data_IF_757666834340
#
_entry.id   IF_757666834340
#
_cell.length_a   1.000
_cell.length_b   1.000
_cell.length_c   1.000
_cell.angle_alpha   90.00
_cell.angle_beta   90.00
_cell.angle_gamma   90.00
#
_symmetry.space_group_name_H-M   'P 1'
#
loop_
_entity.id
_entity.type
_entity.pdbx_description
1 polymer ?
#
# COMPACT_ATOMS: atom_id res chain seq x y z
N UNK A 1 -7.45 -5.95 27.28
CA UNK A 1 -8.62 -5.66 26.16
C UNK A 1 -8.03 -6.28 25.01
N UNK A 2 -8.94 -7.25 24.37
CA UNK A 2 -8.67 -8.76 23.29
C UNK A 2 -7.82 -7.80 22.37
N UNK A 3 -7.12 -8.26 21.34
CA UNK A 3 -6.73 -7.75 20.10
C UNK A 3 -7.72 -8.01 19.16
N UNK A 4 -8.76 -7.22 19.01
CA UNK A 4 -9.47 -7.01 17.80
C UNK A 4 -8.27 -6.56 16.35
N UNK A 5 -8.38 -8.62 15.66
CA UNK A 5 -7.72 -8.31 14.17
C UNK A 5 -9.24 -8.71 13.71
N UNK A 6 -9.88 -7.55 13.26
CA UNK A 6 -11.01 -7.67 12.08
C UNK A 6 -10.91 -8.55 11.17
N UNK A 7 -9.56 -8.61 10.92
CA UNK A 7 -9.24 -9.20 9.91
C UNK A 7 -7.74 -10.33 9.85
N UNK A 8 -8.17 -11.49 9.45
CA UNK A 8 -7.19 -12.81 9.55
C UNK A 8 -6.68 -12.46 8.06
N UNK A 9 -5.60 -11.72 7.59
CA UNK A 9 -5.34 -11.12 6.64
C UNK A 9 -4.21 -12.67 5.92
N UNK A 10 -4.57 -13.39 4.72
CA UNK A 10 -3.16 -14.12 4.22
C UNK A 10 -3.72 -13.98 2.60
N UNK A 11 -2.22 -14.14 2.04
CA UNK A 11 -2.38 -14.31 0.62
C UNK A 11 -2.61 -15.67 0.17
N UNK A 12 -3.56 -15.84 -1.36
CA UNK A 12 -4.50 -17.11 -1.54
C UNK A 12 -2.80 -18.39 -1.51
N UNK A 13 -3.41 -19.52 -0.86
CA UNK A 13 -2.50 -20.61 0.15
C UNK A 13 -1.25 -21.13 -0.72
N UNK A 14 -1.90 -21.21 -2.22
CA UNK A 14 -0.80 -21.42 -3.33
C UNK A 14 0.56 -20.36 -3.25
N UNK A 15 0.21 -19.29 -3.45
CA UNK A 15 0.90 -18.62 -3.47
C UNK A 15 1.71 -18.52 -2.35
N UNK A 16 1.44 -18.46 -1.19
CA UNK A 16 2.30 -18.81 0.17
C UNK A 16 3.03 -19.87 0.26
N UNK A 17 2.47 -20.79 -0.41
CA UNK A 17 3.34 -22.43 -0.47
C UNK A 17 5.00 -21.75 -1.76
N UNK A 18 4.36 -21.33 -2.73
CA UNK A 18 5.44 -21.02 -3.46
C UNK A 18 6.74 -20.47 -2.44
N UNK A 19 6.40 -19.10 -1.84
CA UNK A 19 7.00 -17.83 -1.69
C UNK A 19 7.91 -18.78 -0.47
N UNK A 20 7.26 -19.46 0.37
CA UNK A 20 7.73 -20.52 1.56
C UNK A 20 8.90 -21.30 1.02
N UNK A 21 8.69 -21.86 -0.34
CA UNK A 21 9.67 -22.97 -0.46
C UNK A 21 10.94 -22.22 -1.67
N UNK A 22 10.75 -21.22 -1.64
CA UNK A 22 11.98 -20.27 -2.67
C UNK A 22 12.43 -19.14 -1.69
N UNK A 23 13.87 -19.09 -2.28
CA UNK A 23 14.11 -17.56 -2.12
C UNK A 23 13.45 -16.41 -2.90
N UNK A 24 13.17 -15.10 -2.51
CA UNK A 24 12.73 -14.46 -3.83
C UNK A 24 13.45 -12.94 -4.07
N UNK A 25 12.99 -12.80 -5.09
CA UNK A 25 13.45 -10.91 -5.15
C UNK A 25 12.06 -10.13 -4.89
N UNK A 26 12.17 -9.77 -3.93
CA UNK A 26 10.85 -8.45 -3.93
C UNK A 26 11.16 -7.25 -4.61
N UNK A 27 10.63 -6.69 -5.25
CA UNK A 27 10.61 -5.51 -6.51
C UNK A 27 9.50 -4.61 -5.66
N UNK A 28 10.18 -2.97 -5.20
CA UNK A 28 9.47 -2.57 -4.68
C UNK A 28 8.83 -1.31 -5.97
N UNK A 29 7.08 -1.09 -5.48
CA UNK A 29 6.84 0.24 -6.14
C UNK A 29 7.58 1.55 -6.04
N UNK A 30 7.41 2.41 -7.17
CA UNK A 30 7.49 4.12 -6.41
C UNK A 30 6.45 4.02 -6.14
N UNK A 31 6.27 5.41 -5.30
CA UNK A 31 4.96 5.88 -5.11
C UNK A 31 4.92 6.80 -3.40
N UNK A 32 3.55 6.80 -2.97
CA UNK A 32 3.65 7.82 -2.24
C UNK A 32 3.72 7.37 -0.59
N UNK A 33 3.33 8.02 0.64
CA UNK A 33 3.05 6.97 1.88
C UNK A 33 2.29 6.11 1.77
N UNK A 34 1.06 5.95 1.23
CA UNK A 34 0.30 5.05 0.90
C UNK A 34 0.89 3.65 0.36
N UNK A 35 2.18 4.06 -0.24
CA UNK A 35 2.73 2.82 -1.10
C UNK A 35 3.81 2.03 -0.47
N UNK A 36 4.18 3.13 0.98
CA UNK A 36 5.00 3.27 1.67
C UNK A 36 3.99 2.35 2.59
N UNK A 37 2.96 2.32 2.87
CA UNK A 37 1.98 1.19 3.83
C UNK A 37 1.76 0.09 3.61
N UNK A 38 1.86 -0.04 2.27
CA UNK A 38 2.19 -1.43 1.21
C UNK A 38 3.24 -2.37 1.62
N UNK A 39 3.98 -1.73 0.99
CA UNK A 39 5.50 -2.00 1.54
C UNK A 39 5.89 -2.59 2.83
N UNK A 40 5.29 -1.61 3.28
CA UNK A 40 6.15 -2.11 5.25
C UNK A 40 4.91 -3.37 5.13
N UNK A 41 3.75 -3.03 5.10
CA UNK A 41 2.82 -4.57 5.12
C UNK A 41 3.55 -5.76 4.96
N UNK A 42 3.62 -5.61 3.84
CA UNK A 42 4.39 -6.89 2.77
C UNK A 42 5.88 -7.00 3.80
N UNK A 43 6.55 -6.21 3.78
CA UNK A 43 7.68 -6.61 4.49
C UNK A 43 7.51 -7.56 6.16
N UNK A 44 6.50 -6.87 6.99
CA UNK A 44 6.74 -7.61 8.16
C UNK A 44 5.54 -8.54 7.73
N UNK A 45 5.10 -8.96 6.35
CA UNK A 45 4.06 -10.54 6.30
C UNK A 45 5.37 -11.23 5.99
N UNK A 46 6.38 -11.04 5.07
CA UNK A 46 7.38 -11.97 4.88
C UNK A 46 7.68 -12.28 6.25
N UNK A 47 8.44 -11.56 6.91
CA UNK A 47 9.14 -11.40 7.97
C UNK A 47 8.11 -12.72 8.71
N UNK A 48 7.15 -12.41 9.30
CA UNK A 48 6.18 -13.27 10.47
C UNK A 48 6.17 -14.82 9.51
N UNK A 49 6.15 -14.95 8.53
CA UNK A 49 6.05 -16.05 7.92
C UNK A 49 7.57 -16.73 7.75
N UNK A 50 8.79 -16.04 7.95
CA UNK A 50 9.76 -16.58 7.93
C UNK A 50 10.73 -16.91 6.63
N UNK A 51 9.79 -15.88 5.66
CA UNK A 51 10.16 -16.11 4.03
C UNK A 51 11.44 -15.78 3.88
N UNK A 52 12.42 -15.87 2.96
CA UNK A 52 13.84 -15.49 2.76
C UNK A 52 13.88 -14.18 1.21
N UNK A 53 14.15 -13.04 1.35
CA UNK A 53 13.86 -12.82 0.59
C UNK A 53 14.97 -11.45 0.48
N UNK A 54 15.26 -10.64 -1.47
CA UNK A 54 15.84 -9.80 -1.23
C UNK A 54 15.46 -8.33 -1.76
N UNK A 55 15.34 -6.90 -1.32
CA UNK A 55 14.38 -5.68 -1.97
C UNK A 55 15.40 -5.69 -2.84
N UNK A 56 15.01 -5.23 -4.02
CA UNK A 56 15.36 -4.42 -5.01
C UNK A 56 14.39 -3.24 -5.61
N UNK A 57 14.89 -2.04 -5.85
CA UNK A 57 14.41 -0.83 -6.87
C UNK A 57 13.47 -1.31 -7.79
N UNK A 58 12.61 -0.55 -8.72
CA UNK A 58 12.29 -1.34 -9.68
C UNK A 58 12.84 -1.09 -11.19
N UNK A 59 14.24 -0.21 -10.93
CA UNK A 59 15.25 -0.09 -11.83
C UNK A 59 16.11 -0.53 -11.70
N UNK A 60 16.23 -1.94 -11.18
CA UNK A 60 17.04 -3.51 -11.11
C UNK A 60 17.21 -3.62 -12.83
N UNK A 61 18.44 -4.13 -12.50
CA UNK A 61 19.25 -5.11 -14.17
C UNK A 61 18.53 -6.33 -14.50
N UNK A 62 18.73 -6.78 -15.37
CA UNK A 62 17.94 -7.74 -15.64
C UNK A 62 19.12 -9.05 -15.20
N UNK A 63 20.39 -8.92 -15.48
CA UNK A 63 21.41 -9.53 -15.01
C UNK A 63 21.08 -9.86 -13.26
N UNK A 64 20.49 -8.92 -12.47
CA UNK A 64 19.94 -9.82 -11.27
C UNK A 64 19.07 -10.30 -10.37
N UNK A 65 18.27 -10.37 -12.07
CA UNK A 65 16.83 -11.31 -11.91
C UNK A 65 16.78 -12.08 -12.57
N UNK A 66 17.28 -12.43 -13.23
CA UNK A 66 17.56 -13.73 -14.00
C UNK A 66 17.89 -14.74 -13.60
N UNK A 67 16.91 -15.84 -13.83
CA UNK A 67 16.47 -17.43 -13.21
C UNK A 67 16.07 -17.33 -11.86
N UNK A 68 15.60 -16.27 -11.62
CA UNK A 68 14.90 -16.27 -9.84
C UNK A 68 13.49 -16.18 -9.57
N UNK A 69 12.77 -16.24 -8.50
CA UNK A 69 11.66 -16.08 -8.69
C UNK A 69 11.42 -14.27 -8.08
N UNK A 70 10.50 -13.76 -8.85
CA UNK A 70 10.16 -12.38 -8.48
C UNK A 70 8.71 -12.09 -8.18
N UNK A 71 8.86 -11.31 -7.22
CA UNK A 71 7.68 -10.81 -6.77
C UNK A 71 7.64 -9.23 -6.67
N UNK A 72 6.95 -8.78 -7.79
CA UNK A 72 6.23 -7.32 -8.23
C UNK A 72 5.20 -6.84 -6.60
N UNK A 73 5.64 -5.59 -6.01
CA UNK A 73 4.95 -5.38 -4.62
C UNK A 73 3.47 -4.70 -5.37
N UNK A 74 2.53 -5.19 -4.50
CA UNK A 74 0.98 -4.82 -4.39
C UNK A 74 0.83 -3.47 -4.51
N UNK A 75 -0.23 -2.51 -4.78
CA UNK A 75 -0.64 -1.22 -5.46
C UNK A 75 -1.34 -1.02 -6.30
N UNK A 76 -1.19 -0.02 -7.57
CA UNK A 76 -2.22 0.27 -8.19
C UNK A 76 -1.41 0.86 -9.72
N UNK A 77 -0.81 0.52 -9.90
CA UNK A 77 0.33 1.06 -10.84
C UNK A 77 0.94 0.41 -12.51
N UNK A 78 -0.62 -0.56 -12.69
CA UNK A 78 -0.43 -1.28 -13.84
C UNK A 78 -2.02 -0.95 -14.44
N UNK A 79 -1.87 -0.19 -14.76
CA UNK A 79 -3.27 0.78 -15.44
C UNK A 79 -2.26 2.13 -16.40
N UNK A 80 -3.34 2.43 -17.29
CA UNK A 80 -2.53 3.57 -18.35
C UNK A 80 -1.84 4.62 -17.58
N UNK A 81 -2.71 5.48 -16.55
CA UNK A 81 -1.82 6.60 -16.25
C UNK A 81 -0.17 6.33 -15.51
N UNK A 82 0.11 4.78 -15.25
CA UNK A 82 0.94 4.38 -14.84
C UNK A 82 1.63 3.21 -15.26
N UNK A 83 2.72 3.26 -15.33
CA UNK A 83 3.68 2.18 -16.59
C UNK A 83 4.33 1.64 -15.89
N UNK A 84 4.90 1.68 -14.50
CA UNK A 84 5.78 0.97 -13.54
C UNK A 84 5.73 -0.41 -13.72
N UNK A 85 4.67 -0.86 -13.33
CA UNK A 85 4.68 -2.28 -13.23
C UNK A 85 4.62 -3.32 -14.94
N UNK A 86 4.39 -2.50 -15.99
CA UNK A 86 3.86 -2.42 -17.18
C UNK A 86 5.42 -2.77 -17.65
N UNK A 87 6.51 -2.17 -17.32
CA UNK A 87 7.67 -1.77 -17.77
C UNK A 87 8.80 -3.02 -17.23
N UNK A 88 8.28 -2.80 -16.06
CA UNK A 88 9.36 -4.22 -15.20
C UNK A 88 9.36 -5.56 -15.43
N UNK A 89 7.72 -5.64 -16.04
CA UNK A 89 7.14 -6.85 -16.24
C UNK A 89 7.83 -7.25 -18.00
N UNK A 90 7.56 -6.13 -18.73
CA UNK A 90 8.15 -6.26 -20.20
C UNK A 90 10.19 -6.72 -19.99
N UNK A 91 10.18 -5.89 -19.41
CA UNK A 91 11.99 -6.26 -19.04
C UNK A 91 12.75 -6.87 -18.30
N UNK A 92 11.99 -7.83 -17.68
CA UNK A 92 12.42 -8.94 -16.67
C UNK A 92 11.76 -10.50 -16.49
N UNK A 93 10.54 -10.54 -17.37
CA UNK A 93 9.56 -11.61 -17.05
C UNK A 93 10.14 -12.63 -18.11
N UNK A 94 10.81 -12.53 -19.14
CA UNK A 94 11.62 -13.66 -19.82
C UNK A 94 12.58 -14.50 -19.26
N UNK A 95 13.47 -13.69 -18.25
CA UNK A 95 14.31 -14.53 -17.03
C UNK A 95 14.08 -14.67 -16.23
N UNK A 96 12.74 -14.52 -15.92
CA UNK A 96 12.52 -14.73 -14.42
C UNK A 96 12.05 -16.72 -14.27
N UNK A 97 12.38 -16.77 -13.15
CA UNK A 97 11.63 -18.45 -12.98
C UNK A 97 10.75 -18.16 -12.70
N UNK A 98 10.24 -17.53 -12.26
CA UNK A 98 8.43 -17.49 -11.56
C UNK A 98 8.43 -15.97 -11.35
N UNK A 99 6.77 -15.86 -11.88
CA UNK A 99 6.82 -14.16 -11.63
C UNK A 99 5.51 -13.94 -10.87
N UNK A 100 5.29 -13.49 -9.37
CA UNK A 100 4.07 -13.14 -8.38
C UNK A 100 3.82 -11.50 -8.04
N UNK A 101 2.77 -10.93 -8.92
CA UNK A 101 2.16 -9.86 -8.69
C UNK A 101 1.37 -9.81 -7.68
N UNK A 102 1.69 -9.29 -6.13
CA UNK A 102 0.73 -8.74 -5.11
C UNK A 102 -0.04 -8.27 -5.09
N UNK A 103 -1.27 -8.59 -4.43
CA UNK A 103 -2.73 -7.70 -4.51
C UNK A 103 -2.99 -6.51 -5.04
N UNK A 104 -2.89 -6.38 -6.68
CA UNK A 104 -3.04 -4.96 -7.16
C UNK A 104 -4.29 -4.67 -7.88
N UNK A 105 -4.30 -3.19 -7.97
CA UNK A 105 -5.44 -3.09 -8.85
C UNK A 105 -4.69 -2.41 -10.38
N UNK A 106 -5.22 -2.94 -11.25
CA UNK A 106 -5.51 -3.41 -12.33
C UNK A 106 -6.16 -3.05 -14.07
N UNK A 107 -6.11 -2.34 -14.63
CA UNK A 107 -7.10 -1.88 -15.45
C UNK A 107 -6.05 -1.37 -16.93
N UNK A 108 -6.75 -2.14 -17.70
CA UNK A 108 -6.25 -2.07 -19.42
C UNK A 108 -5.37 -3.51 -19.90
N UNK A 109 -4.08 -2.92 -20.31
CA UNK A 109 -3.02 -3.62 -20.45
C UNK A 109 -3.28 -4.98 -21.26
N UNK A 110 -4.46 -4.97 -21.80
CA UNK A 110 -5.07 -6.45 -22.37
C UNK A 110 -3.78 -7.19 -23.12
N UNK A 111 -2.99 -6.74 -24.08
CA UNK A 111 -2.13 -7.68 -25.00
C UNK A 111 -0.73 -8.15 -23.88
N UNK A 112 -0.76 -6.92 -23.05
CA UNK A 112 0.80 -7.94 -22.15
C UNK A 112 0.14 -8.97 -21.46
N UNK A 113 -1.44 -8.64 -20.57
CA UNK A 113 -2.17 -9.88 -19.82
C UNK A 113 -2.43 -11.18 -20.57
N UNK A 114 -2.45 -10.83 -22.16
CA UNK A 114 -2.77 -12.17 -22.52
C UNK A 114 -1.64 -13.17 -22.31
N UNK A 115 -0.46 -11.98 -22.83
CA UNK A 115 1.04 -12.66 -23.15
C UNK A 115 1.24 -13.36 -21.44
N UNK A 116 0.86 -13.29 -20.53
CA UNK A 116 1.33 -13.97 -19.61
C UNK A 116 1.18 -15.51 -19.39
N UNK A 117 2.70 -16.08 -19.22
CA UNK A 117 2.49 -17.73 -19.08
C UNK A 117 2.73 -18.11 -17.59
N UNK A 118 2.61 -19.70 -17.96
CA UNK A 118 1.90 -20.43 -16.84
C UNK A 118 2.79 -20.44 -15.68
N UNK A 119 3.97 -19.24 -15.66
CA UNK A 119 5.25 -19.00 -14.82
C UNK A 119 4.51 -17.49 -13.59
N UNK A 120 3.76 -16.86 -14.46
CA UNK A 120 3.25 -15.74 -13.93
C UNK A 120 1.94 -16.38 -12.72
N UNK A 121 1.67 -15.45 -11.73
CA UNK A 121 0.57 -15.31 -11.26
C UNK A 121 0.10 -14.19 -10.30
N UNK A 122 -1.10 -13.50 -10.88
CA UNK A 122 -1.56 -12.30 -10.53
C UNK A 122 -2.61 -11.91 -9.68
N UNK A 123 -2.24 -11.00 -8.68
CA UNK A 123 -3.42 -11.30 -7.53
C UNK A 123 -4.15 -9.99 -7.89
N UNK A 124 -5.41 -9.88 -8.13
CA UNK A 124 -6.49 -8.67 -7.73
C UNK A 124 -6.47 -8.58 -6.21
N UNK A 125 -6.63 -6.91 -6.43
CA UNK A 125 -6.99 -6.48 -5.10
C UNK A 125 -8.79 -6.36 -5.11
N UNK A 126 -9.21 -6.64 -5.43
CA UNK A 126 -10.74 -6.07 -5.55
C UNK A 126 -11.01 -6.54 -7.16
N UNK A 127 -12.68 -6.35 -7.26
CA UNK A 127 -13.72 -7.41 -7.92
C UNK A 127 -13.34 -7.05 -9.49
N UNK A 128 -13.38 -5.60 -9.56
CA UNK A 128 -13.03 -5.09 -11.47
C UNK A 128 -11.90 -5.57 -11.61
N UNK A 129 -10.56 -5.40 -10.69
CA UNK A 129 -9.63 -5.65 -11.20
C UNK A 129 -9.90 -7.39 -11.66
N UNK A 130 -10.50 -7.73 -10.75
CA UNK A 130 -10.31 -9.07 -10.93
C UNK A 130 -11.21 -10.13 -12.16
N UNK A 131 -12.43 -9.08 -12.52
CA UNK A 131 -12.64 -9.91 -13.14
C UNK A 131 -12.30 -9.04 -14.74
N UNK A 132 -11.12 -8.13 -14.88
CA UNK A 132 -10.95 -7.73 -15.91
C UNK A 132 -9.30 -8.90 -16.50
N UNK A 133 -8.99 -9.44 -15.41
CA UNK A 133 -7.80 -10.19 -15.37
C UNK A 133 -8.46 -11.44 -15.98
N UNK A 134 -9.40 -12.20 -15.74
CA UNK A 134 -9.85 -13.55 -15.54
C UNK A 134 -10.41 -13.13 -17.15
N UNK A 135 -10.91 -11.76 -17.98
CA UNK A 135 -11.11 -11.89 -19.25
C UNK A 135 -10.12 -11.71 -19.59
N UNK A 136 -8.72 -11.33 -19.49
CA UNK A 136 -7.50 -11.05 -20.67
C UNK A 136 -6.21 -11.90 -20.27
N UNK A 137 -6.54 -12.53 -18.96
CA UNK A 137 -5.21 -13.63 -19.17
C UNK A 137 -5.61 -14.66 -19.41
N UNK A 138 -4.55 -15.23 -20.05
CA UNK A 138 -5.46 -16.86 -20.96
C UNK A 138 -4.37 -18.04 -19.95
N UNK A 139 -3.16 -17.76 -19.76
CA UNK A 139 -2.66 -18.76 -19.10
C UNK A 139 -2.04 -18.64 -17.65
N UNK A 140 -1.58 -17.41 -16.99
CA UNK A 140 -1.29 -16.95 -16.08
C UNK A 140 -2.20 -17.59 -14.84
N UNK A 141 -1.97 -17.76 -13.65
CA UNK A 141 -2.96 -17.73 -12.55
C UNK A 141 -3.21 -16.78 -11.96
N UNK A 142 -4.80 -16.13 -11.51
CA UNK A 142 -5.45 -15.62 -11.58
C UNK A 142 -5.96 -15.81 -10.10
N UNK A 143 -5.50 -14.40 -8.68
CA UNK A 143 -6.56 -14.50 -7.33
C UNK A 143 -7.25 -13.42 -7.38
N UNK A 144 -8.20 -13.63 -6.73
CA UNK A 144 -8.51 -12.54 -5.79
C UNK A 144 -8.27 -12.31 -4.42
N UNK A 145 -7.89 -11.15 -3.80
CA UNK A 145 -7.22 -11.19 -2.69
C UNK A 145 -7.11 -9.80 -1.81
N UNK A 146 -6.76 -9.60 -0.99
CA UNK A 146 -7.19 -7.95 -0.06
C UNK A 146 -5.66 -7.25 -0.25
N UNK A 147 -5.72 -5.83 -0.38
CA UNK A 147 -4.70 -4.89 -0.44
C UNK A 147 -3.43 -5.55 0.83
N UNK A 148 -2.53 -5.45 0.60
CA UNK A 148 -1.20 -6.06 1.05
C UNK A 148 -1.27 -5.35 2.86
N UNK A 149 -1.56 -3.72 2.49
CA UNK A 149 -1.86 -3.20 3.60
C UNK A 149 -3.02 -3.68 4.78
N UNK A 150 -3.48 -4.32 4.33
CA UNK A 150 -4.86 -4.88 5.58
C UNK A 150 -3.84 -6.17 6.33
N UNK A 151 -2.73 -6.16 6.15
CA UNK A 151 -1.64 -7.33 6.81
C UNK A 151 -1.05 -6.57 7.81
N UNK A 152 -1.21 -5.40 7.94
CA UNK A 152 0.13 -4.40 8.55
C UNK A 152 -0.66 -4.85 10.30
N UNK A 153 0.13 -5.18 10.99
CA UNK A 153 0.60 -5.43 12.58
C UNK A 153 0.32 -3.69 12.88
N UNK A 154 -0.06 -3.42 13.34
CA UNK A 154 -0.39 -1.55 13.75
C UNK A 154 0.44 -1.78 14.82
N UNK A 155 0.03 -2.82 15.96
CA UNK A 155 0.08 -2.31 17.24
C UNK A 155 1.75 -2.71 17.56
N UNK A 156 2.26 -3.76 16.58
CA UNK A 156 4.02 -4.07 16.76
C UNK A 156 4.71 -2.95 15.67
N UNK A 157 4.29 -2.46 14.65
CA UNK A 157 4.69 -1.43 14.27
C UNK A 157 4.73 -0.10 14.78
N UNK A 158 4.06 -0.03 15.80
CA UNK A 158 3.75 1.68 17.20
C UNK A 158 4.94 1.23 17.80
N UNK A 159 5.25 -0.13 18.67
CA UNK A 159 5.89 -0.61 19.59
C UNK A 159 7.39 -0.59 18.84
N UNK A 160 7.42 -1.21 17.63
CA UNK A 160 8.98 -1.45 17.20
C UNK A 160 9.25 0.07 16.98
N UNK A 161 8.52 0.42 16.37
CA UNK A 161 8.86 2.28 15.64
C UNK A 161 9.33 3.04 17.03
N UNK A 162 8.52 3.35 18.18
CA UNK A 162 8.36 3.81 19.25
C UNK A 162 10.29 3.49 19.92
N UNK A 163 10.71 1.80 19.65
CA UNK A 163 12.01 1.62 20.30
C UNK A 163 13.01 2.13 18.92
N UNK A 164 12.61 2.07 17.67
CA UNK A 164 13.37 2.23 16.98
C UNK A 164 13.95 3.81 16.57
N UNK A 165 12.67 4.31 16.43
CA UNK A 165 12.84 5.85 16.66
C UNK A 165 12.59 6.97 17.70
N UNK A 166 13.21 6.35 19.00
CA UNK A 166 13.38 6.75 19.97
C UNK A 166 14.04 8.46 20.02
N UNK A 167 13.46 9.62 20.81
CA UNK A 167 13.91 11.26 20.52
C UNK A 167 15.26 10.82 20.76
N UNK A 168 16.24 10.25 21.20
CA UNK A 168 17.50 10.11 21.69
C UNK A 168 18.31 10.18 21.15
N UNK A 169 19.14 10.87 20.04
CA UNK A 169 20.32 10.42 19.31
C UNK A 169 19.70 9.57 17.91
N UNK A 170 19.35 10.47 16.99
CA UNK A 170 19.73 10.40 15.14
C UNK A 170 20.27 11.25 14.58
N UNK A 171 20.81 11.23 13.82
CA UNK A 171 21.76 12.53 13.17
C UNK A 171 21.28 13.47 12.80
N UNK A 172 22.61 14.64 12.70
CA UNK A 172 21.80 16.13 12.49
C UNK A 172 21.24 15.96 11.25
N UNK A 173 21.13 15.34 10.24
CA UNK A 173 20.52 14.77 8.87
C UNK A 173 19.00 14.56 9.07
N UNK A 174 18.87 13.43 10.09
CA UNK A 174 17.69 13.41 10.25
C UNK A 174 16.71 14.44 11.20
N UNK A 175 17.77 15.04 11.81
CA UNK A 175 17.28 16.25 12.57
C UNK A 175 16.62 17.61 11.34
N UNK A 176 17.48 17.73 10.80
CA UNK A 176 17.44 18.95 9.76
C UNK A 176 15.82 18.70 8.64
N UNK A 177 15.94 17.37 8.15
CA UNK A 177 14.56 16.68 7.37
C UNK A 177 13.58 16.56 8.28
N UNK A 178 13.67 16.29 9.65
CA UNK A 178 11.89 16.19 10.51
C UNK A 178 12.10 17.64 11.01
N UNK A 179 12.82 18.13 11.33
CA UNK A 179 12.23 19.85 11.77
C UNK A 179 11.21 20.39 10.67
N UNK A 180 12.08 20.42 9.22
CA UNK A 180 10.96 20.97 8.12
C UNK A 180 9.44 20.14 7.75
N UNK A 181 9.51 19.09 8.04
CA UNK A 181 8.46 18.06 8.24
C UNK A 181 7.31 18.53 9.91
N UNK A 182 8.46 18.38 10.96
CA UNK A 182 7.96 18.97 11.76
C UNK A 182 6.94 20.33 11.84
N UNK A 183 7.90 21.44 11.55
CA UNK A 183 7.19 22.84 11.26
C UNK A 183 6.16 22.89 10.44
N UNK A 184 5.97 22.07 9.29
CA UNK A 184 4.66 21.82 8.86
C UNK A 184 3.69 20.92 9.04
N UNK A 185 4.04 20.30 9.99
CA UNK A 185 2.99 19.92 11.05
C UNK A 185 2.42 20.32 11.97
N UNK A 186 2.90 20.90 12.78
CA UNK A 186 3.03 21.95 13.77
C UNK A 186 1.98 23.23 13.11
N UNK A 187 2.35 23.71 12.32
CA UNK A 187 1.53 24.51 11.56
C UNK A 187 0.07 24.44 11.21
N UNK A 188 -0.29 23.47 10.73
CA UNK A 188 -1.43 22.98 10.16
C UNK A 188 -2.12 22.24 11.89
N UNK A 189 -1.69 21.77 12.98
CA UNK A 189 -2.07 21.22 13.87
C UNK A 189 -2.70 22.29 14.34
N UNK A 190 -1.75 23.61 14.11
CA UNK A 190 -2.11 24.96 14.59
C UNK A 190 -3.71 25.45 13.82
N UNK A 191 -3.66 25.43 12.64
CA UNK A 191 -5.37 25.28 11.76
C UNK A 191 -5.36 24.13 12.42
N UNK A 192 -6.01 23.17 12.39
CA UNK A 192 -7.07 22.25 12.64
C UNK A 192 -7.76 22.23 14.41
N UNK A 193 -7.38 23.36 14.99
CA UNK A 193 -7.40 23.36 16.34
C UNK A 193 -8.87 24.41 16.99
N UNK A 194 -8.90 24.03 15.89
CA UNK A 194 -11.00 24.30 16.01
C UNK A 194 -11.87 22.90 16.47
N UNK A 195 -11.14 21.67 15.95
CA UNK A 195 -11.71 20.49 16.16
C UNK A 195 -10.93 19.11 15.72
N UNK A 196 -10.25 18.99 17.13
CA UNK A 196 -10.01 17.86 16.85
C UNK A 196 -9.84 16.31 16.76
N UNK A 197 -11.26 16.52 16.45
CA UNK A 197 -12.13 14.83 15.98
C UNK A 197 -11.69 14.51 14.68
N UNK A 198 -11.81 15.58 13.57
CA UNK A 198 -11.85 15.01 12.24
C UNK A 198 -10.52 15.70 11.29
N UNK A 199 -9.98 14.43 10.59
CA UNK A 199 -8.97 15.00 9.68
C UNK A 199 -9.97 14.84 8.47
N UNK A 200 -9.46 15.58 7.82
CA UNK A 200 -9.67 15.48 5.94
C UNK A 200 -8.67 15.09 5.48
N UNK A 201 -8.57 14.68 4.45
CA UNK A 201 -7.44 13.60 3.75
C UNK A 201 -7.86 13.82 2.55
N UNK A 202 -7.52 14.52 1.18
CA UNK A 202 -8.16 14.50 0.01
C UNK A 202 -7.21 14.51 -0.72
N UNK A 203 -6.84 13.87 -2.08
CA UNK A 203 -5.71 13.83 -3.39
C UNK A 203 -5.74 15.74 -3.54
N UNK A 204 -4.89 16.19 -3.85
CA UNK A 204 -4.74 16.99 -4.62
C UNK A 204 -3.83 17.05 -6.20
N UNK A 205 -3.78 16.18 -6.34
CA UNK A 205 -2.72 15.34 -7.63
C UNK A 205 -3.38 15.16 -8.72
N UNK A 206 -3.23 14.73 -9.92
CA UNK A 206 -4.01 14.54 -11.09
C UNK A 206 -5.45 13.64 -11.11
N UNK A 207 -5.10 13.00 -9.87
CA UNK A 207 -6.41 12.08 -9.80
C UNK A 207 -7.48 12.48 -8.68
N UNK A 208 -7.25 13.52 -8.59
CA UNK A 208 -8.18 14.26 -7.89
C UNK A 208 -9.44 14.01 -8.65
N UNK A 209 -10.61 14.18 -7.69
CA UNK A 209 -12.32 14.15 -7.38
C UNK A 209 -12.90 15.22 -7.59
N UNK A 210 -14.08 15.19 -7.89
CA UNK A 210 -14.51 16.85 -8.03
C UNK A 210 -15.55 16.76 -6.76
N UNK A 211 -14.98 16.02 -5.75
CA UNK A 211 -15.35 16.48 -4.21
C UNK A 211 -14.86 18.35 -3.71
N UNK A 212 -15.47 19.16 -3.28
CA UNK A 212 -14.94 19.80 -3.10
C UNK A 212 -14.00 20.03 -1.61
N UNK A 213 -12.52 20.12 -2.18
CA UNK A 213 -11.80 20.18 -0.77
C UNK A 213 -11.81 21.14 0.45
N UNK A 214 -11.98 20.34 1.72
CA UNK A 214 -12.14 21.13 3.13
C UNK A 214 -10.48 21.96 3.06
N UNK A 215 -11.18 23.18 3.51
CA UNK A 215 -10.19 24.47 3.99
C UNK A 215 -9.08 23.96 4.64
N UNK A 216 -9.62 22.95 5.69
CA UNK A 216 -8.48 22.33 6.72
C UNK A 216 -7.68 21.11 5.76
N UNK A 217 -7.86 20.73 4.34
CA UNK A 217 -7.24 19.57 4.06
C UNK A 217 -5.73 19.12 4.11
N UNK A 218 -6.19 17.90 4.58
CA UNK A 218 -4.05 17.64 4.98
C UNK A 218 -4.27 16.43 4.04
N UNK A 219 -3.44 16.29 2.79
CA UNK A 219 -3.07 15.08 1.98
C UNK A 219 -1.95 14.39 2.04
N UNK A 220 -2.07 13.41 3.60
CA UNK A 220 -1.12 12.67 4.39
C UNK A 220 -0.38 12.22 3.28
N UNK A 221 -1.25 11.44 2.84
CA UNK A 221 -0.04 10.42 1.32
C UNK A 221 1.38 11.48 0.65
N UNK A 222 0.81 12.63 0.61
CA UNK A 222 1.59 13.81 0.24
C UNK A 222 2.64 14.39 1.39
N UNK A 223 2.06 14.56 2.29
CA UNK A 223 2.79 14.93 3.43
C UNK A 223 3.84 13.77 4.16
N UNK A 224 3.26 12.82 4.35
CA UNK A 224 4.31 11.37 4.44
C UNK A 224 5.42 10.81 3.51
N UNK A 225 5.19 11.08 2.22
CA UNK A 225 5.80 10.65 0.73
C UNK A 225 7.05 10.68 1.53
N UNK A 226 7.97 9.36 1.23
CA UNK A 226 9.24 8.98 1.20
C UNK A 226 10.16 9.42 0.19
N UNK A 227 11.30 9.42 -0.32
CA UNK A 227 12.15 9.68 -1.32
C UNK A 227 12.00 8.19 -2.01
N UNK A 228 12.54 6.75 -1.41
CA UNK A 228 12.36 5.89 -1.96
C UNK A 228 11.40 5.06 -0.93
N UNK A 229 11.47 3.62 -1.75
CA UNK A 229 10.15 2.35 -1.02
C UNK A 229 11.33 1.64 -0.27
N UNK A 230 12.67 1.60 -0.24
CA UNK A 230 13.59 1.07 0.75
C UNK A 230 13.01 0.42 2.20
N UNK A 231 13.19 -0.50 2.59
CA UNK A 231 12.37 -1.11 3.96
C UNK A 231 11.97 0.00 5.22
N UNK A 232 13.50 0.80 5.12
CA UNK A 232 13.83 0.96 6.49
C UNK A 232 12.93 2.66 6.45
N UNK A 233 12.92 3.19 5.23
CA UNK A 233 11.98 4.74 5.03
C UNK A 233 10.32 4.18 4.60
N UNK A 234 10.10 2.96 4.52
CA UNK A 234 8.53 2.08 4.36
C UNK A 234 8.20 2.14 6.05
N UNK A 235 8.92 1.58 6.85
CA UNK A 235 8.66 1.48 8.30
C UNK A 235 8.78 3.02 8.80
N UNK A 236 9.63 3.87 8.64
CA UNK A 236 9.66 5.14 9.56
C UNK A 236 7.85 5.97 8.61
N UNK A 237 8.03 5.72 7.52
CA UNK A 237 6.94 6.26 6.66
C UNK A 237 5.58 6.23 7.97
N UNK A 238 5.42 4.45 7.34
CA UNK A 238 4.13 4.22 8.02
C UNK A 238 3.64 4.12 9.35
N UNK A 239 5.07 4.20 10.28
CA UNK A 239 5.35 4.58 11.81
C UNK A 239 4.82 6.19 12.00
N UNK A 240 4.89 6.71 11.31
CA UNK A 240 4.68 8.15 11.29
C UNK A 240 3.43 8.62 11.18
N UNK A 241 2.63 8.16 9.80
CA UNK A 241 1.41 8.07 9.20
C UNK A 241 0.34 7.52 10.16
N UNK A 242 0.74 6.54 10.70
CA UNK A 242 -0.43 6.17 12.07
C UNK A 242 -0.47 6.79 13.39
N UNK A 243 0.94 6.96 13.77
CA UNK A 243 0.58 7.45 15.02
C UNK A 243 -0.06 9.20 14.21
N UNK A 244 0.41 9.99 13.59
CA UNK A 244 -0.31 11.05 13.14
C UNK A 244 -2.08 10.92 13.05
N UNK A 245 -2.62 9.75 11.96
CA UNK A 245 -3.66 9.23 12.42
C UNK A 245 -4.49 9.31 13.33
N UNK A 246 -3.58 8.28 14.62
CA UNK A 246 -3.78 7.99 15.59
C UNK A 246 -4.79 9.03 16.51
N UNK A 247 -4.42 10.78 16.50
CA UNK A 247 -4.79 11.66 17.11
C UNK A 247 -6.03 11.98 16.48
N UNK A 248 -6.68 11.68 15.92
CA UNK A 248 -8.19 11.54 15.43
C UNK A 248 -8.89 10.72 15.79
N UNK A 249 -10.08 11.12 15.83
CA UNK A 249 -11.26 10.37 16.21
C UNK A 249 -12.16 9.77 14.98
N UNK A 250 -12.42 10.56 13.67
CA UNK A 250 -12.55 10.45 12.57
C UNK A 250 -11.77 10.61 11.48
N UNK A 251 -11.40 10.68 10.27
CA UNK A 251 -11.28 10.31 8.88
C UNK A 251 -12.23 10.69 7.82
N UNK A 252 -12.21 11.78 7.43
CA UNK A 252 -12.88 11.82 5.97
C UNK A 252 -11.68 11.96 4.76
N UNK A 253 -12.01 11.26 3.79
CA UNK A 253 -10.98 11.01 2.71
C UNK A 253 -11.38 10.09 1.26
N UNK A 254 -10.89 10.79 0.32
CA UNK A 254 -10.60 10.01 -0.50
C UNK A 254 -9.20 9.35 -1.03
N UNK A 255 -8.17 8.99 -0.18
CA UNK A 255 -6.69 8.39 -0.06
C UNK A 255 -7.19 7.18 0.43
N UNK A 256 -6.98 6.24 -0.32
CA UNK A 256 -7.33 4.41 0.09
C UNK A 256 -6.50 4.25 1.28
N UNK A 257 -5.36 4.25 1.29
CA UNK A 257 -4.61 4.13 2.06
C UNK A 257 -4.33 4.69 3.65
N UNK A 258 -5.15 5.90 3.37
CA UNK A 258 -5.54 6.91 4.49
C UNK A 258 -6.69 6.13 5.30
N UNK A 259 -7.35 5.52 4.63
CA UNK A 259 -8.85 4.73 5.10
C UNK A 259 -8.45 3.79 5.45
N UNK A 260 -7.45 2.55 5.39
CA UNK A 260 -7.33 1.59 5.46
C UNK A 260 -6.74 1.57 6.87
N UNK A 261 -5.64 2.07 6.66
CA UNK A 261 -4.81 2.92 8.21
C UNK A 261 -5.73 3.42 9.24
N UNK A 262 -7.00 4.15 8.76
CA UNK A 262 -7.87 4.58 9.59
C UNK A 262 -9.09 3.61 10.40
N UNK A 263 -9.19 2.53 9.57
CA UNK A 263 -9.78 1.46 9.82
C UNK A 263 -9.43 0.13 10.73
N UNK A 264 -8.05 0.46 10.50
CA UNK A 264 -7.06 -0.60 11.48
C UNK A 264 -6.67 0.11 12.78
N UNK A 265 -6.81 0.81 12.65
CA UNK A 265 -6.59 1.66 13.94
C UNK A 265 -8.29 2.06 14.91
N UNK A 266 -9.19 1.13 14.01
CA UNK A 266 -10.82 1.49 14.62
C UNK A 266 -11.20 2.95 15.01
N UNK A 267 -11.25 3.22 13.94
CA UNK A 267 -11.34 4.62 14.16
C UNK A 267 -12.60 5.46 12.51
N UNK A 268 -13.50 6.07 13.23
CA UNK A 268 -14.37 6.60 12.30
C UNK A 268 -14.08 6.90 10.88
N UNK A 269 -14.52 5.81 9.87
CA UNK A 269 -14.00 6.27 8.44
C UNK A 269 -14.73 6.72 7.62
N UNK A 270 -14.48 8.31 6.97
CA UNK A 270 -15.81 8.37 5.97
C UNK A 270 -14.80 8.25 4.65
N UNK A 271 -14.80 7.35 3.70
CA UNK A 271 -14.43 7.00 2.39
C UNK A 271 -15.14 7.18 0.85
N UNK A 272 -14.73 8.21 0.52
CA UNK A 272 -14.74 8.89 -0.62
C UNK A 272 -14.76 8.13 -1.63
N UNK A 273 -15.72 8.03 -2.77
CA UNK A 273 -15.22 7.13 -4.47
C UNK A 273 -13.38 8.35 -5.03
N UNK A 274 -13.15 7.77 -5.44
CA UNK A 274 -11.94 8.17 -6.42
C UNK A 274 -12.19 7.49 -7.62
N UNK A 275 -10.92 8.18 -8.16
CA UNK A 275 -11.01 7.76 -9.79
C UNK A 275 -10.87 6.37 -10.35
N UNK A 276 -11.80 5.92 -11.42
CA UNK A 276 -12.13 4.57 -11.53
C UNK A 276 -12.45 3.26 -10.60
N UNK A 277 -13.51 4.29 -9.71
CA UNK A 277 -14.05 3.39 -8.95
C UNK A 277 -13.70 2.21 -7.73
N UNK A 278 -11.82 2.43 -7.45
CA UNK A 278 -10.91 1.82 -6.75
C UNK A 278 -11.35 1.67 -5.69
N UNK A 279 -11.74 2.54 -4.90
CA UNK A 279 -12.03 3.06 -3.73
C UNK A 279 -13.32 2.07 -3.22
N UNK A 280 -14.50 1.90 -4.27
CA UNK A 280 -15.31 1.15 -4.06
C UNK A 280 -15.05 0.16 -4.37
N UNK A 281 -14.35 -0.60 -5.02
CA UNK A 281 -14.61 -1.85 -5.17
C UNK A 281 -13.78 -2.30 -3.84
N UNK A 282 -12.84 -1.92 -3.65
CA UNK A 282 -12.32 -2.29 -2.46
C UNK A 282 -13.00 -2.23 -0.81
N UNK A 283 -13.86 -0.97 -0.93
CA UNK A 283 -14.66 -0.95 0.44
C UNK A 283 -15.43 -1.99 0.39
N UNK A 284 -15.77 -2.64 -0.45
CA UNK A 284 -17.23 -3.43 -0.71
C UNK A 284 -16.40 -4.91 -0.77
N UNK A 285 -15.17 -5.34 -1.17
CA UNK A 285 -14.61 -6.54 -1.38
C UNK A 285 -13.91 -6.33 -0.03
N UNK A 286 -13.42 -5.51 0.61
CA UNK A 286 -12.25 -5.76 2.07
C UNK A 286 -12.93 -4.81 2.86
N UNK A 287 -13.84 -3.83 3.28
CA UNK A 287 -13.90 -3.20 4.29
C UNK A 287 -15.36 -3.33 4.67
N UNK A 288 -16.53 -3.53 3.60
CA UNK A 288 -17.84 -3.41 4.20
C UNK A 288 -18.16 -4.72 4.96
N UNK A 289 -18.88 -5.26 6.19
CA UNK A 289 -18.83 -5.91 6.94
C UNK A 289 -17.84 -6.58 7.93
N UNK A 290 -16.46 -5.58 7.45
CA UNK A 290 -15.23 -6.23 8.48
C UNK A 290 -15.06 -5.30 9.52
N UNK A 291 -14.97 -4.00 8.69
CA UNK A 291 -15.06 -2.74 9.44
C UNK A 291 -16.04 -1.77 9.78
N UNK A 292 -16.69 -2.13 10.73
CA UNK A 292 -18.42 -1.36 10.75
C UNK A 292 -17.88 0.49 10.93
N UNK A 293 -17.12 0.64 11.12
CA UNK A 293 -17.09 2.14 11.45
C UNK A 293 -16.32 2.77 10.23
N UNK A 294 -16.22 2.02 9.43
CA UNK A 294 -16.22 2.65 7.97
C UNK A 294 -17.54 3.13 7.29
N UNK A 295 -17.56 4.23 6.83
CA UNK A 295 -19.26 4.22 5.93
C UNK A 295 -18.56 4.80 4.29
N UNK A 296 -18.88 4.35 3.35
CA UNK A 296 -18.76 4.80 2.46
C UNK A 296 -19.79 5.75 1.61
N UNK A 297 -19.19 6.51 1.38
CA UNK A 297 -19.82 7.95 0.80
C UNK A 297 -19.30 8.48 -0.67
N UNK A 298 -20.11 8.20 -1.70
CA UNK A 298 -19.90 7.96 -3.12
C UNK A 298 -21.36 7.66 -3.95
#
# INVERSE_FOLDING_TARGET
>A
MSSFSPFDFSLPEEVERDLQGSEFIYCTNPGNAGDCVIACASHRYFDRKGWKYKVVPPNVEPSETNGRVLVYAGGGNLIDMYSQARSFLAKHLAGAKQFILLPHTVRGNEELLASLDDRCTIIAREETSYRHLLQHVTRAKVFLGHDMAFSLDVKGLREDGARRFWPLFSTKDLVWRNTKRMIRQVNRLAQAKGNRKLLSSFRMDIERTDVAIPPANIDVSRAFASDDLMPLNCFETSYRMIKFLDGFQQIDTNRLHVAICGALLGKDVILHANSYSKNEDIYRHSMAGRFPSVVWKG
#
